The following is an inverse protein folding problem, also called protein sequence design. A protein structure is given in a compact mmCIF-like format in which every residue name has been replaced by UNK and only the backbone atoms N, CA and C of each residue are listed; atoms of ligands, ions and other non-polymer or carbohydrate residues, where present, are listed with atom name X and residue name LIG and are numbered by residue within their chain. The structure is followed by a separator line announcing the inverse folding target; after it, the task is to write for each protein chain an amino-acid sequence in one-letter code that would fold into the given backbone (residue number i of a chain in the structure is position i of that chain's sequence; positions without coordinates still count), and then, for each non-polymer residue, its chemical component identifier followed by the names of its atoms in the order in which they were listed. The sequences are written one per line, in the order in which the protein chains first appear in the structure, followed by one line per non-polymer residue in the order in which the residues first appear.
data_IF_478741018186
#
_entry.id   IF_478741018186
#
_cell.length_a   1.000
_cell.length_b   1.000
_cell.length_c   1.000
_cell.angle_alpha   90.00
_cell.angle_beta   90.00
_cell.angle_gamma   90.00
#
_symmetry.space_group_name_H-M   'P 1'
#
loop_
_entity.id
_entity.type
_entity.pdbx_description
1 polymer ?
#
# COMPACT_ATOMS: atom_id res chain seq x y z
N UNK A 1 -2.15 -20.84 -13.64
CA UNK A 1 -1.68 -19.40 -13.86
C UNK A 1 -2.97 -18.45 -13.68
N UNK A 2 -3.42 -17.50 -12.98
CA UNK A 2 -3.70 -16.76 -12.99
C UNK A 2 -3.64 -15.57 -14.21
N UNK A 3 -3.73 -15.36 -15.48
CA UNK A 3 -3.68 -14.49 -16.23
C UNK A 3 -4.34 -12.83 -15.92
N UNK A 4 -3.78 -12.30 -14.75
CA UNK A 4 -4.36 -10.71 -14.74
C UNK A 4 -3.95 -9.93 -15.84
N UNK A 5 -3.29 -10.35 -16.87
CA UNK A 5 -3.52 -9.79 -18.64
C UNK A 5 -4.46 -9.60 -18.82
N UNK A 6 -5.48 -8.47 -18.64
CA UNK A 6 -6.60 -8.42 -19.45
C UNK A 6 -6.13 -6.89 -20.29
N UNK A 7 -6.75 -7.32 -21.30
CA UNK A 7 -6.35 -6.42 -22.93
C UNK A 7 -6.70 -4.61 -22.78
N UNK A 8 -6.81 -4.50 -21.90
CA UNK A 8 -7.39 -3.01 -21.97
C UNK A 8 -6.26 -1.52 -21.70
N UNK A 9 -4.87 -2.11 -21.27
CA UNK A 9 -4.04 -1.32 -20.99
C UNK A 9 -4.08 -0.35 -19.85
N UNK A 10 -4.75 0.13 -18.84
CA UNK A 10 -4.68 0.76 -17.65
C UNK A 10 -4.90 -0.10 -16.79
N UNK A 11 -3.48 -0.59 -16.27
CA UNK A 11 -3.37 -0.97 -14.80
C UNK A 11 -2.69 0.47 -14.33
N UNK A 12 -3.76 0.72 -12.71
CA UNK A 12 -3.07 1.70 -11.98
C UNK A 12 -2.54 0.70 -10.79
N UNK A 13 -1.00 1.11 -10.62
CA UNK A 13 -0.43 0.33 -9.52
C UNK A 13 -0.61 -0.32 -8.43
N UNK A 14 -0.54 -1.38 -7.45
CA UNK A 14 -1.13 -0.59 -6.01
C UNK A 14 -0.67 -0.14 -5.42
N UNK A 15 -1.17 0.61 -4.63
CA UNK A 15 -0.53 1.14 -2.99
C UNK A 15 -1.22 1.03 -1.81
N UNK A 16 0.37 0.17 -0.94
CA UNK A 16 -0.28 -0.33 0.38
C UNK A 16 0.67 0.71 1.41
N UNK A 17 -0.34 0.96 2.74
CA UNK A 17 0.33 1.63 3.20
C UNK A 17 -0.52 0.81 5.05
N UNK A 18 0.54 0.59 6.08
CA UNK A 18 0.12 0.69 7.01
C UNK A 18 0.93 0.57 8.45
N UNK A 19 0.59 0.00 9.84
CA UNK A 19 1.88 0.51 10.14
C UNK A 19 1.78 -0.98 11.17
N UNK A 20 3.50 -0.93 11.28
CA UNK A 20 4.35 -2.03 12.15
C UNK A 20 3.71 -2.29 13.48
N UNK A 21 3.08 -1.44 14.42
CA UNK A 21 2.38 -1.78 15.55
C UNK A 21 0.83 -2.19 15.20
N UNK A 22 0.61 -2.32 14.67
CA UNK A 22 -1.07 -2.84 14.03
C UNK A 22 -0.85 -3.94 14.85
N UNK A 23 -1.88 -4.30 16.20
CA UNK A 23 -1.87 -5.35 16.84
C UNK A 23 -3.74 -5.89 16.24
N UNK A 24 -4.12 -5.55 15.30
CA UNK A 24 -5.56 -5.68 14.95
C UNK A 24 -5.41 -6.39 13.74
N UNK A 25 -4.54 -6.05 12.75
CA UNK A 25 -3.97 -6.74 11.64
C UNK A 25 -2.90 -6.77 11.42
N UNK A 26 -2.24 -7.78 11.61
CA UNK A 26 -1.03 -8.61 11.20
C UNK A 26 -0.37 -7.97 9.80
N UNK A 27 0.84 -7.27 9.97
CA UNK A 27 1.71 -6.98 8.75
C UNK A 27 2.21 -8.07 7.99
N UNK A 28 2.10 -8.72 8.30
CA UNK A 28 2.22 -10.42 7.78
C UNK A 28 1.26 -10.51 6.23
N UNK A 29 0.08 -9.56 6.41
CA UNK A 29 -1.17 -9.61 5.27
C UNK A 29 -0.61 -8.95 4.29
N UNK A 30 -0.07 -8.07 4.70
CA UNK A 30 0.41 -6.96 3.37
C UNK A 30 1.41 -7.26 3.03
N UNK A 31 2.87 -7.93 4.20
CA UNK A 31 4.04 -8.24 3.14
C UNK A 31 3.75 -9.70 1.93
N UNK A 32 2.58 -10.43 2.43
CA UNK A 32 2.12 -11.41 1.79
C UNK A 32 1.61 -10.95 0.26
N UNK A 33 1.07 -9.58 0.60
CA UNK A 33 0.17 -9.01 -0.47
C UNK A 33 1.30 -8.55 -1.43
N UNK A 34 2.38 -8.02 -1.50
CA UNK A 34 3.17 -7.30 -1.41
C UNK A 34 4.17 -8.61 -2.66
N UNK A 35 4.36 -9.27 -1.79
CA UNK A 35 5.46 -10.58 -2.16
C UNK A 35 4.36 -11.47 -3.07
N UNK A 36 3.37 -11.16 -3.18
CA UNK A 36 2.36 -11.99 -4.41
C UNK A 36 2.11 -11.44 -5.78
N UNK A 37 2.40 -10.00 -5.48
CA UNK A 37 2.19 -8.74 -6.77
C UNK A 37 3.73 -8.71 -7.12
N UNK A 38 4.46 -8.70 -6.39
CA UNK A 38 6.51 -8.57 -6.56
C UNK A 38 6.33 -9.97 -7.58
N UNK A 39 5.81 -11.27 -7.35
CA UNK A 39 6.34 -12.46 -7.98
C UNK A 39 5.60 -12.72 -9.00
N UNK A 40 4.46 -11.65 -9.49
CA UNK A 40 3.87 -11.60 -10.75
C UNK A 40 4.83 -10.69 -11.46
N UNK A 41 5.32 -9.93 -11.00
CA UNK A 41 6.06 -8.41 -11.91
C UNK A 41 4.71 -7.45 -12.02
N UNK A 42 3.78 -6.86 -10.83
CA UNK A 42 2.78 -6.41 -10.79
C UNK A 42 4.33 -5.16 -10.06
N UNK A 43 3.99 -4.38 -10.62
CA UNK A 43 4.66 -2.81 -9.76
C UNK A 43 3.84 -2.54 -8.75
N UNK A 44 4.44 -2.31 -7.66
CA UNK A 44 3.32 -1.46 -6.95
C UNK A 44 4.44 -1.09 -5.19
N UNK A 45 3.73 0.03 -4.61
CA UNK A 45 4.40 0.58 -3.53
C UNK A 45 3.84 0.30 -2.62
N UNK A 46 5.12 -0.14 -1.11
CA UNK A 46 4.36 -0.45 0.11
C UNK A 46 5.34 0.72 1.05
N UNK A 47 4.70 1.25 1.92
CA UNK A 47 4.95 1.89 2.89
C UNK A 47 4.18 1.66 4.32
N UNK A 48 5.62 1.27 5.36
CA UNK A 48 5.23 0.67 6.23
C UNK A 48 5.97 1.45 7.44
N UNK A 49 5.10 2.61 8.61
CA UNK A 49 5.24 3.30 9.63
C UNK A 49 5.45 2.49 10.56
N UNK A 50 6.20 2.87 11.48
CA UNK A 50 6.81 2.30 12.51
C UNK A 50 5.71 2.40 13.85
N UNK A 51 4.88 3.17 13.79
CA UNK A 51 3.84 3.26 14.96
C UNK A 51 2.66 4.20 14.02
N UNK A 52 1.10 3.90 15.01
CA UNK A 52 0.12 4.67 14.43
C UNK A 52 -1.47 3.57 14.56
N UNK A 53 -0.85 2.71 15.02
CA UNK A 53 -1.94 1.89 15.30
C UNK A 53 -2.88 0.98 14.25
N UNK A 54 -3.75 0.79 14.45
CA UNK A 54 -5.18 0.21 13.46
C UNK A 54 -5.84 1.65 13.32
N UNK A 55 -6.24 1.68 11.87
CA UNK A 55 -7.13 2.38 11.06
C UNK A 55 -7.12 4.00 11.35
N UNK A 56 -5.92 3.91 11.10
CA UNK A 56 -5.38 5.82 11.38
C UNK A 56 -5.99 6.17 10.11
N UNK A 57 -5.86 6.11 8.65
CA UNK A 57 -6.97 6.37 7.34
C UNK A 57 -6.30 7.79 7.50
N UNK A 58 -7.33 9.08 7.45
CA UNK A 58 -6.94 10.17 6.95
C UNK A 58 -6.77 11.28 8.51
N UNK A 59 -6.93 10.56 9.72
CA UNK A 59 -6.73 10.85 11.09
C UNK A 59 -5.95 12.05 11.46
N UNK A 60 -6.11 13.42 11.78
CA UNK A 60 -4.91 14.36 11.96
C UNK A 60 -3.87 14.19 12.69
N UNK A 61 -4.34 12.97 13.34
CA UNK A 61 -3.28 12.52 14.73
C UNK A 61 -2.27 11.63 14.70
N UNK A 62 -2.45 11.19 13.44
CA UNK A 62 -1.06 10.21 12.84
C UNK A 62 -0.13 11.43 12.69
N UNK A 63 1.03 10.24 13.06
CA UNK A 63 2.22 11.38 13.13
C UNK A 63 2.98 11.23 11.56
N UNK A 64 2.20 10.16 11.13
CA UNK A 64 3.28 9.95 9.58
C UNK A 64 2.05 10.61 8.60
N UNK A 65 0.99 11.38 8.86
CA UNK A 65 -0.09 11.60 8.01
C UNK A 65 0.64 12.31 7.11
N UNK A 66 1.26 13.36 6.81
CA UNK A 66 2.17 14.23 5.60
C UNK A 66 2.71 13.42 4.85
N UNK A 67 3.49 12.36 5.24
CA UNK A 67 4.52 11.59 4.59
C UNK A 67 3.71 10.73 3.74
N UNK A 68 2.46 9.91 4.18
CA UNK A 68 1.25 8.70 3.28
C UNK A 68 0.46 9.45 2.75
N UNK A 69 0.42 10.62 2.76
CA UNK A 69 -0.24 12.02 1.60
C UNK A 69 0.60 12.19 0.62
N UNK A 70 1.65 12.57 0.90
CA UNK A 70 2.37 12.96 -0.10
C UNK A 70 2.50 11.31 -1.18
N UNK A 71 3.02 10.96 -0.42
CA UNK A 71 3.52 9.27 -0.95
C UNK A 71 2.11 8.77 -2.17
N UNK A 72 0.84 8.97 -1.52
CA UNK A 72 -0.04 8.72 -1.94
C UNK A 72 -0.86 9.51 -3.23
N UNK A 73 -0.61 11.25 -3.21
CA UNK A 73 -0.49 12.46 -3.98
C UNK A 73 0.49 12.31 -5.06
N UNK A 74 1.67 11.76 -4.76
CA UNK A 74 2.66 11.39 -6.01
C UNK A 74 2.31 9.92 -6.62
N UNK A 75 1.69 9.11 -6.20
CA UNK A 75 0.79 7.87 -6.99
C UNK A 75 0.00 7.92 -7.32
N UNK A 76 -1.06 9.29 -7.71
CA UNK A 76 -1.83 9.76 -7.65
C UNK A 76 -1.46 10.42 -8.81
N UNK A 77 -0.43 10.82 -9.14
CA UNK A 77 -0.32 11.46 -10.00
C UNK A 77 0.42 10.99 -11.50
N UNK A 78 0.71 9.58 -10.89
CA UNK A 78 1.81 8.47 -12.10
C UNK A 78 0.44 8.19 -13.16
N UNK A 79 -0.76 8.05 -13.40
CA UNK A 79 -1.77 7.71 -13.88
C UNK A 79 -1.86 9.46 -14.91
#
# INVERSE_FOLDING_TARGET
MLNLINPSGFYVDPFIALSDDDNVVPVENSLRYYTALHRHHVPVSLHIYPTGGHGWGYQETFRFKHEVHNALADWLRSF
#
